data_IF_050452146339
#
_entry.id   IF_050452146339
#
_cell.length_a   1.000
_cell.length_b   1.000
_cell.length_c   1.000
_cell.angle_alpha   90.00
_cell.angle_beta   90.00
_cell.angle_gamma   90.00
#
_symmetry.space_group_name_H-M   'P 1'
#
loop_
_entity.id
_entity.type
_entity.pdbx_description
1 polymer ?
#
# COMPACT_ATOMS: atom_id res chain seq x y z
N UNK A 1 35.55 -2.18 21.63
CA UNK A 1 34.39 -1.07 20.77
C UNK A 1 35.06 0.09 19.87
N UNK A 2 36.44 0.59 20.56
CA UNK A 2 36.72 1.57 19.48
C UNK A 2 36.57 1.18 18.08
N UNK A 3 36.99 -0.39 17.23
CA UNK A 3 37.36 -1.05 16.02
C UNK A 3 35.70 -0.55 15.47
N UNK A 4 35.13 -1.40 15.85
CA UNK A 4 32.84 -1.17 15.78
C UNK A 4 32.81 -0.02 15.14
N UNK A 5 32.93 1.35 16.37
CA UNK A 5 32.42 2.29 16.49
C UNK A 5 33.07 2.95 15.10
N UNK A 6 34.48 2.44 14.41
CA UNK A 6 35.18 3.13 13.16
C UNK A 6 34.85 2.62 12.28
N UNK A 7 34.19 0.90 11.92
CA UNK A 7 33.69 0.69 11.23
C UNK A 7 32.20 0.93 10.69
N UNK A 8 31.35 1.13 11.59
CA UNK A 8 30.04 2.18 11.64
C UNK A 8 30.13 3.18 10.97
N UNK A 9 30.83 3.90 11.86
CA UNK A 9 31.04 5.59 11.67
C UNK A 9 31.62 5.52 10.11
N UNK A 10 32.21 4.54 9.22
CA UNK A 10 32.81 4.72 7.86
C UNK A 10 31.65 3.85 6.92
N UNK A 11 31.20 2.89 7.20
CA UNK A 11 30.35 2.03 6.06
C UNK A 11 29.53 2.72 6.27
N UNK A 12 28.12 2.60 7.50
CA UNK A 12 26.48 2.38 7.24
C UNK A 12 26.87 4.03 7.73
N UNK A 13 27.05 4.62 8.87
CA UNK A 13 26.71 5.83 9.69
C UNK A 13 27.41 7.06 9.52
N UNK A 14 27.97 7.11 8.00
CA UNK A 14 28.59 8.74 7.88
C UNK A 14 28.74 9.73 7.94
N UNK A 15 26.78 10.05 8.09
CA UNK A 15 26.38 10.83 8.69
C UNK A 15 25.37 10.96 9.76
N UNK A 16 25.66 10.27 10.59
CA UNK A 16 25.43 9.74 11.51
C UNK A 16 25.79 10.53 12.69
N UNK A 17 24.82 10.95 14.01
CA UNK A 17 25.86 11.35 15.21
C UNK A 17 26.52 10.88 16.26
N UNK A 18 27.18 11.28 16.87
CA UNK A 18 28.38 10.17 17.75
C UNK A 18 27.06 9.05 18.74
N UNK A 19 26.05 10.11 18.97
CA UNK A 19 25.22 9.01 20.11
C UNK A 19 24.29 7.86 19.12
N UNK A 20 24.41 8.33 17.69
CA UNK A 20 23.87 6.74 17.18
C UNK A 20 25.09 5.99 16.93
N UNK A 21 25.95 6.45 16.51
CA UNK A 21 27.10 5.07 16.27
C UNK A 21 27.25 4.28 17.62
N UNK A 22 26.93 5.16 18.81
CA UNK A 22 27.36 4.71 20.11
C UNK A 22 26.27 3.53 20.34
N UNK A 23 25.25 4.15 19.97
CA UNK A 23 23.97 3.06 20.53
C UNK A 23 24.12 2.45 19.65
N UNK A 24 24.27 2.42 18.68
CA UNK A 24 23.88 1.09 17.31
C UNK A 24 25.29 -0.13 18.03
N UNK A 25 26.81 0.32 18.15
CA UNK A 25 27.47 -0.20 18.41
C UNK A 25 27.97 -0.80 20.27
N UNK A 26 27.03 -0.44 20.78
CA UNK A 26 26.92 -0.72 22.34
C UNK A 26 25.35 -1.12 22.47
N UNK A 27 24.10 -0.98 21.82
CA UNK A 27 22.84 -1.41 22.45
C UNK A 27 23.12 -2.89 21.38
N UNK A 28 22.72 -4.17 21.56
CA UNK A 28 23.41 -5.02 20.80
C UNK A 28 21.94 -4.88 19.56
N UNK A 29 22.48 -5.71 18.60
CA UNK A 29 21.59 -5.33 17.49
C UNK A 29 20.13 -5.70 16.98
N UNK A 30 20.21 -6.69 18.46
CA UNK A 30 18.81 -6.98 19.00
C UNK A 30 17.76 -5.55 19.77
N UNK A 31 18.46 -5.03 20.42
CA UNK A 31 17.82 -3.77 20.76
C UNK A 31 17.09 -2.42 19.73
N UNK A 32 17.76 -2.93 18.52
CA UNK A 32 17.68 -1.93 17.17
C UNK A 32 16.51 -2.88 16.42
N UNK A 33 16.76 -3.98 16.39
CA UNK A 33 15.81 -4.81 15.63
C UNK A 33 14.40 -4.41 16.43
N UNK A 34 14.63 -5.10 17.90
CA UNK A 34 13.19 -4.73 18.78
C UNK A 34 12.28 -3.29 18.66
N UNK A 35 13.30 -2.42 18.50
CA UNK A 35 12.92 -1.22 18.55
C UNK A 35 11.63 -0.58 17.15
N UNK A 36 12.64 -0.76 16.10
CA UNK A 36 12.08 -1.14 14.52
C UNK A 36 10.97 -1.70 14.68
N UNK A 37 10.82 -3.03 15.29
CA UNK A 37 10.03 -4.59 14.87
C UNK A 37 8.85 -3.91 15.46
N UNK A 38 9.19 -3.44 17.05
CA UNK A 38 7.69 -2.68 18.19
C UNK A 38 7.12 -1.81 17.35
N UNK A 39 7.68 -0.55 16.88
CA UNK A 39 7.40 0.54 15.79
C UNK A 39 6.71 -0.26 14.91
N UNK A 40 7.08 -0.90 13.90
CA UNK A 40 6.56 -1.33 12.57
C UNK A 40 5.04 -2.43 12.96
N UNK A 41 4.97 -3.02 14.55
CA UNK A 41 4.01 -3.87 14.62
C UNK A 41 2.60 -2.79 14.97
N UNK A 42 3.38 -1.65 15.82
CA UNK A 42 2.73 -0.98 16.53
C UNK A 42 1.76 -0.13 15.21
N UNK A 43 2.22 0.31 14.75
CA UNK A 43 1.70 1.08 13.34
C UNK A 43 0.98 0.00 12.82
N UNK A 44 1.34 -0.66 12.70
CA UNK A 44 0.25 -1.65 11.55
C UNK A 44 -1.09 -2.13 12.92
N UNK A 45 -0.67 -2.42 14.25
CA UNK A 45 -1.80 -2.78 15.11
C UNK A 45 -2.87 -1.46 14.95
N UNK A 46 -2.52 -0.01 15.00
CA UNK A 46 -3.09 0.96 14.60
C UNK A 46 -3.76 1.00 13.67
N UNK A 47 -3.03 1.00 12.21
CA UNK A 47 -3.42 0.87 11.18
C UNK A 47 -5.02 -0.31 11.03
N UNK A 48 -4.79 -1.21 11.49
CA UNK A 48 -5.81 -1.88 11.35
C UNK A 48 -7.24 -1.86 12.18
N UNK A 49 -6.82 -1.28 13.36
CA UNK A 49 -7.73 -0.71 14.34
C UNK A 49 -8.81 0.60 13.59
N UNK A 50 -8.00 1.53 13.30
CA UNK A 50 -8.83 2.13 11.79
C UNK A 50 -9.57 1.40 10.54
N UNK A 51 -8.86 0.58 10.02
CA UNK A 51 -9.31 -0.06 9.16
C UNK A 51 -10.52 -1.08 9.78
N UNK A 52 -10.50 -1.11 10.85
CA UNK A 52 -11.79 -1.86 11.28
C UNK A 52 -12.96 -0.98 11.33
N UNK A 53 -13.00 0.44 11.13
CA UNK A 53 -13.63 1.66 11.31
C UNK A 53 -14.68 1.14 10.22
N UNK A 54 -15.70 1.83 10.03
CA UNK A 54 -16.70 2.05 8.78
C UNK A 54 -16.64 2.79 7.90
N UNK A 55 -15.74 2.71 6.46
CA UNK A 55 -15.38 3.61 5.58
C UNK A 55 -16.33 4.66 5.62
N UNK A 56 -15.94 5.75 5.05
CA UNK A 56 -16.72 6.95 4.98
C UNK A 56 -17.81 6.79 3.47
N UNK A 57 -18.61 6.60 3.43
CA UNK A 57 -19.42 5.94 2.35
C UNK A 57 -19.83 7.12 1.62
N UNK A 58 -20.05 8.27 2.68
CA UNK A 58 -20.84 9.32 1.93
C UNK A 58 -19.55 10.34 1.03
N UNK A 59 -18.41 10.26 1.61
CA UNK A 59 -17.52 10.89 0.33
C UNK A 59 -17.20 9.62 -0.60
N UNK A 60 -17.05 8.55 -0.59
CA UNK A 60 -17.13 7.78 -1.92
C UNK A 60 -18.43 8.07 -2.35
N UNK A 61 -19.61 8.16 -2.23
CA UNK A 61 -20.45 8.70 -3.15
C UNK A 61 -20.45 9.62 -3.67
N UNK A 62 -20.01 10.96 -3.08
CA UNK A 62 -19.88 12.41 -3.67
C UNK A 62 -18.38 12.27 -4.44
N UNK A 63 -17.71 11.27 -4.57
CA UNK A 63 -16.27 11.50 -5.65
C UNK A 63 -16.12 10.17 -6.19
N UNK A 64 -17.06 9.61 -6.90
CA UNK A 64 -17.46 8.04 -7.22
C UNK A 64 -17.42 8.72 -8.84
N UNK A 65 -17.27 9.53 -9.20
CA UNK A 65 -16.30 9.86 -10.92
C UNK A 65 -15.17 9.96 -10.67
N UNK A 66 -14.56 10.12 -9.66
CA UNK A 66 -13.13 10.39 -9.42
C UNK A 66 -11.99 9.47 -9.17
N UNK A 67 -12.67 8.12 -8.49
CA UNK A 67 -12.62 7.40 -7.70
C UNK A 67 -11.84 5.93 -8.36
N UNK A 68 -11.39 5.18 -8.96
CA UNK A 68 -11.29 4.10 -9.59
C UNK A 68 -10.37 2.61 -8.69
N UNK A 69 -11.30 1.37 -7.92
CA UNK A 69 -10.45 0.78 -7.20
C UNK A 69 -10.16 -0.25 -8.54
N UNK A 70 -8.84 -1.05 -7.66
CA UNK A 70 -8.05 -2.19 -8.40
C UNK A 70 -7.97 -3.57 -7.65
N UNK A 71 -8.94 -4.65 -7.92
CA UNK A 71 -8.83 -5.47 -6.93
C UNK A 71 -7.91 -7.02 -7.83
N UNK A 72 -7.35 -7.21 -6.72
CA UNK A 72 -6.90 -8.96 -6.92
C UNK A 72 -7.51 -9.87 -7.29
N UNK A 73 -7.84 -10.91 -7.61
CA UNK A 73 -8.83 -11.80 -8.02
C UNK A 73 -8.11 -13.09 -6.78
N UNK A 74 -7.29 -12.97 -6.76
CA UNK A 74 -6.69 -13.63 -5.20
C UNK A 74 -5.71 -13.25 -4.34
N UNK A 75 -6.65 -11.80 -4.04
CA UNK A 75 -5.62 -10.90 -2.94
C UNK A 75 -6.25 -10.92 -1.53
N UNK A 76 -5.55 -11.64 -1.23
CA UNK A 76 -5.87 -12.11 0.84
C UNK A 76 -6.15 -10.27 1.63
N UNK A 77 -5.37 -9.25 0.77
CA UNK A 77 -4.62 -8.55 1.52
C UNK A 77 -6.21 -6.84 1.48
N UNK A 78 -6.60 -7.36 -0.09
CA UNK A 78 -7.59 -6.64 -0.27
C UNK A 78 -8.92 -7.26 -0.98
N UNK A 79 -9.55 -8.33 -0.09
CA UNK A 79 -10.62 -9.72 -0.35
C UNK A 79 -11.54 -8.59 -1.40
N UNK A 80 -11.82 -9.47 -2.17
CA UNK A 80 -13.05 -9.14 -3.17
C UNK A 80 -14.31 -9.14 -2.33
N UNK A 81 -14.71 -9.09 -0.42
CA UNK A 81 -15.44 -8.79 -0.18
C UNK A 81 -15.77 -7.03 -0.47
N UNK A 82 -14.49 -6.20 -0.40
CA UNK A 82 -14.51 -5.11 0.01
C UNK A 82 -14.90 -4.67 -1.40
N UNK A 83 -14.69 -5.29 -2.69
CA UNK A 83 -15.22 -4.84 -3.77
C UNK A 83 -17.20 -4.68 -3.98
N UNK A 84 -17.29 -6.51 -3.19
CA UNK A 84 -18.63 -6.41 -3.71
C UNK A 84 -19.56 -5.11 -2.76
N UNK A 85 -19.02 -5.26 -1.10
CA UNK A 85 -19.38 -4.07 -0.35
C UNK A 85 -19.31 -2.38 -1.36
N UNK A 86 -18.25 -2.02 -1.73
CA UNK A 86 -17.89 -0.65 -2.54
C UNK A 86 -19.49 -0.49 -3.88
N UNK A 87 -19.09 -1.82 -4.61
CA UNK A 87 -20.49 -2.01 -5.65
C UNK A 87 -21.87 -1.79 -5.14
N UNK A 88 -22.04 -2.11 -4.12
CA UNK A 88 -23.63 -2.17 -3.27
C UNK A 88 -23.77 -0.62 -2.80
N UNK A 89 -22.71 0.02 -2.13
CA UNK A 89 -22.78 1.22 -1.00
C UNK A 89 -22.61 2.48 -1.79
N UNK A 90 -21.52 2.21 -3.32
CA UNK A 90 -21.36 3.37 -3.87
C UNK A 90 -21.32 2.99 -5.87
N UNK A 91 -22.37 2.52 -6.58
CA UNK A 91 -22.10 1.86 -7.51
C UNK A 91 -21.79 2.76 -8.60
N UNK A 92 -21.75 4.05 -8.49
CA UNK A 92 -20.98 4.95 -9.56
C UNK A 92 -19.51 4.79 -9.61
N UNK A 93 -18.51 4.16 -8.80
CA UNK A 93 -17.34 3.92 -8.59
C UNK A 93 -16.81 3.11 -9.68
N UNK A 94 -15.81 3.95 -10.39
CA UNK A 94 -15.31 2.51 -11.16
C UNK A 94 -14.35 1.13 -10.24
N UNK A 95 -14.85 0.02 -10.51
CA UNK A 95 -14.12 -1.23 -9.99
C UNK A 95 -13.97 -2.02 -11.12
N UNK A 96 -12.67 -2.14 -11.16
CA UNK A 96 -11.92 -3.32 -11.83
C UNK A 96 -11.31 -4.68 -10.93
N UNK A 97 -11.60 -5.78 -11.92
CA UNK A 97 -10.76 -6.78 -10.89
C UNK A 97 -9.34 -7.86 -12.22
N UNK A 98 -8.40 -7.63 -11.90
CA UNK A 98 -6.95 -7.98 -12.25
C UNK A 98 -8.00 -9.53 -12.74
N UNK A 99 -7.24 -10.39 -13.38
CA UNK A 99 -7.92 -11.35 -14.55
C UNK A 99 -6.73 -12.10 -14.68
N UNK A 100 -5.34 -11.58 -14.66
CA UNK A 100 -3.84 -11.90 -15.05
C UNK A 100 -3.16 -13.18 -13.74
N UNK A 101 -3.74 -12.93 -12.78
CA UNK A 101 -3.37 -14.05 -11.60
C UNK A 101 -2.30 -13.14 -10.76
N UNK A 102 -2.04 -11.31 -10.95
CA UNK A 102 -1.23 -10.91 -10.11
C UNK A 102 -1.59 -11.06 -8.69
N UNK A 103 -0.24 -10.81 -7.90
CA UNK A 103 -0.35 -11.03 -6.30
C UNK A 103 -0.34 -9.47 -6.01
N UNK A 104 -1.03 -8.89 -4.94
CA UNK A 104 -0.95 -8.00 -4.25
C UNK A 104 -0.16 -7.11 -4.43
N UNK A 105 1.01 -7.02 -4.49
CA UNK A 105 1.95 -6.23 -5.14
C UNK A 105 2.21 -6.18 -6.77
N UNK A 106 1.28 -5.65 -7.55
CA UNK A 106 1.03 -6.08 -8.59
C UNK A 106 2.13 -5.18 -9.31
N UNK A 107 2.49 -3.85 -8.76
CA UNK A 107 3.55 -3.05 -9.02
C UNK A 107 4.87 -3.54 -8.46
N UNK A 108 5.33 -4.79 -8.26
CA UNK A 108 6.25 -5.21 -7.75
C UNK A 108 6.63 -6.05 -9.09
N UNK A 109 6.34 -6.16 -9.77
CA UNK A 109 6.54 -7.22 -11.14
C UNK A 109 6.61 -6.44 -12.19
N UNK A 110 7.56 -7.00 -13.20
CA UNK A 110 7.13 -6.47 -14.67
C UNK A 110 5.67 -6.13 -15.55
N UNK A 111 5.12 -7.52 -15.64
CA UNK A 111 3.81 -8.12 -16.10
C UNK A 111 2.84 -7.08 -15.02
N UNK A 112 2.99 -7.18 -13.52
CA UNK A 112 1.35 -6.41 -12.98
C UNK A 112 1.76 -4.74 -13.55
N UNK A 113 2.94 -4.15 -13.12
CA UNK A 113 3.35 -3.17 -13.57
C UNK A 113 2.76 -2.74 -14.24
N UNK A 114 3.10 -3.20 -15.57
CA UNK A 114 2.91 -2.72 -16.98
C UNK A 114 0.69 -2.87 -17.27
N UNK A 115 0.42 -3.76 -16.90
CA UNK A 115 -0.74 -3.98 -16.80
C UNK A 115 -1.37 -2.59 -16.30
N UNK A 116 -1.22 -2.52 -14.80
CA UNK A 116 -1.39 -1.18 -13.99
C UNK A 116 -0.96 -0.48 -14.55
N UNK A 117 -0.45 0.18 -15.24
CA UNK A 117 -0.07 1.60 -15.84
C UNK A 117 -1.09 1.94 -17.14
N UNK A 118 -1.24 0.30 -18.27
CA UNK A 118 -1.92 0.65 -19.04
C UNK A 118 -3.61 0.80 -18.69
N UNK A 119 -3.94 0.26 -17.53
CA UNK A 119 -5.38 0.04 -17.06
C UNK A 119 -5.78 1.99 -16.06
N UNK A 120 -4.59 2.56 -15.17
CA UNK A 120 -4.39 4.07 -15.35
C UNK A 120 -4.61 4.98 -16.46
N UNK A 121 -3.71 4.51 -17.54
CA UNK A 121 -3.54 5.49 -18.54
C UNK A 121 -4.85 5.19 -19.81
N UNK A 122 -5.95 4.56 -19.20
CA UNK A 122 -7.22 3.90 -19.90
C UNK A 122 -8.15 4.53 -19.35
N UNK A 123 -8.14 5.07 -17.98
CA UNK A 123 -8.41 5.62 -17.20
C UNK A 123 -8.50 7.36 -16.91
N UNK A 124 -7.77 7.79 -17.61
CA UNK A 124 -7.30 9.06 -17.58
C UNK A 124 -7.81 9.76 -18.99
N UNK A 125 -7.48 8.61 -20.01
CA UNK A 125 -8.06 8.56 -21.14
C UNK A 125 -9.49 8.77 -21.86
N UNK A 126 -10.33 8.19 -20.89
CA UNK A 126 -11.48 8.18 -20.81
C UNK A 126 -12.03 8.43 -19.67
N UNK A 127 -12.37 9.57 -19.24
CA UNK A 127 -12.34 9.83 -18.15
C UNK A 127 -13.67 9.27 -17.12
N UNK A 128 -13.86 8.73 -15.98
CA UNK A 128 -14.83 8.09 -15.57
C UNK A 128 -16.49 8.68 -16.16
N UNK A 129 -16.58 9.61 -16.71
CA UNK A 129 -18.45 9.78 -17.54
C UNK A 129 -18.95 9.80 -18.33
N UNK A 130 -17.97 8.61 -18.86
CA UNK A 130 -18.69 7.76 -20.52
C UNK A 130 -20.01 6.30 -19.55
N UNK A 131 -21.52 6.52 -20.10
CA UNK A 131 -21.82 5.83 -19.22
C UNK A 131 -22.26 4.20 -21.02
N UNK A 132 -21.51 3.37 -20.31
CA UNK A 132 -21.23 2.38 -21.00
C UNK A 132 -22.56 2.02 -21.15
N UNK A 133 -22.83 2.16 -22.73
CA UNK A 133 -24.31 1.76 -23.25
C UNK A 133 -23.56 0.39 -23.53
N UNK A 134 -24.23 -0.57 -22.96
CA UNK A 134 -24.51 -1.31 -23.28
C UNK A 134 -25.59 -1.69 -24.76
N UNK A 135 -25.10 -2.17 -25.65
CA UNK A 135 -25.71 -2.38 -26.91
C UNK A 135 -26.48 -3.72 -26.75
N UNK A 136 -27.95 -3.92 -27.30
CA UNK A 136 -28.52 -5.45 -27.27
C UNK A 136 -27.91 -6.20 -27.80
#
# INVERSE_FOLDING_TARGET
MWAARRLVSNSLGASWSDTAVFTFTCTKFENIVYHTMRNVLYMAMTEFRELAAEPDWEFMRENQSKLAFLFGIDDHWGPLHLFEEISKKAPGTSLSIESEGHTHGFCCTVAGSVWVAQHVATLIKNPLNQPVILHP
#
